data_IF_294729170905
#
_entry.id   IF_294729170905
#
_cell.length_a   1.000
_cell.length_b   1.000
_cell.length_c   1.000
_cell.angle_alpha   90.00
_cell.angle_beta   90.00
_cell.angle_gamma   90.00
#
_symmetry.space_group_name_H-M   'P 1'
#
loop_
_entity.id
_entity.type
_entity.pdbx_description
1 polymer ?
#
# COMPACT_ATOMS: atom_id res chain seq x y z
N UNK A 1 -15.09 9.65 9.11
CA UNK A 1 -15.69 9.42 8.08
C UNK A 1 -14.13 8.41 7.40
N UNK A 2 -12.79 8.67 8.07
CA UNK A 2 -12.04 7.62 7.74
C UNK A 2 -11.85 6.25 8.73
N UNK A 3 -12.15 6.11 10.05
CA UNK A 3 -12.65 4.57 10.42
C UNK A 3 -13.59 3.88 10.14
N UNK A 4 -14.53 4.78 9.24
CA UNK A 4 -15.35 3.93 8.42
C UNK A 4 -14.47 2.63 6.89
N UNK A 5 -13.37 3.07 6.55
CA UNK A 5 -12.57 2.73 5.30
C UNK A 5 -11.99 1.43 5.79
N UNK A 6 -11.85 1.72 7.31
CA UNK A 6 -10.83 0.58 7.60
C UNK A 6 -11.33 -0.68 7.50
N UNK A 7 -12.57 -0.79 7.33
CA UNK A 7 -13.13 -2.20 7.27
C UNK A 7 -12.98 -2.55 5.79
N UNK A 8 -13.11 -1.49 4.91
CA UNK A 8 -12.64 -2.18 3.41
C UNK A 8 -11.43 -2.21 2.97
N UNK A 9 -10.58 -2.00 3.80
CA UNK A 9 -8.90 -1.99 3.10
C UNK A 9 -7.98 -3.03 3.92
N UNK A 10 -7.58 -3.96 3.32
CA UNK A 10 -6.78 -5.10 3.88
C UNK A 10 -5.33 -4.90 4.10
N UNK A 11 -4.92 -3.96 3.48
CA UNK A 11 -3.39 -3.75 2.95
C UNK A 11 -3.10 -2.33 3.04
N UNK A 12 -1.45 -2.18 2.88
CA UNK A 12 -1.29 -0.79 2.49
C UNK A 12 -0.21 -0.91 1.80
N UNK A 13 0.05 -0.15 0.21
CA UNK A 13 0.66 -0.08 -0.42
C UNK A 13 2.11 0.73 0.05
N UNK A 14 3.22 0.34 0.04
CA UNK A 14 4.13 1.26 0.29
C UNK A 14 5.39 1.48 -0.77
N UNK A 15 5.38 3.09 -1.20
CA UNK A 15 6.47 2.80 -2.68
C UNK A 15 7.94 4.01 -2.15
N UNK A 16 8.75 3.03 -2.67
CA UNK A 16 10.21 3.79 -2.30
C UNK A 16 10.18 5.02 -2.94
N UNK A 17 11.25 6.24 -2.70
CA UNK A 17 11.50 7.10 -3.32
C UNK A 17 12.04 6.55 -4.76
N UNK A 18 11.58 7.33 -6.08
CA UNK A 18 11.81 7.34 -7.56
C UNK A 18 13.77 6.97 -7.43
N UNK A 19 14.65 7.02 -7.02
CA UNK A 19 15.50 7.34 -7.29
C UNK A 19 16.41 6.42 -6.52
N UNK A 20 15.46 5.72 -5.90
CA UNK A 20 16.27 4.21 -5.23
C UNK A 20 16.65 3.34 -6.92
N UNK A 21 15.75 3.41 -7.93
CA UNK A 21 16.23 2.39 -8.63
C UNK A 21 17.54 2.53 -9.32
N UNK A 22 18.24 4.19 -9.02
CA UNK A 22 19.28 4.17 -9.85
C UNK A 22 20.58 3.84 -9.16
N UNK A 23 20.05 3.51 -7.40
CA UNK A 23 21.36 3.06 -6.88
C UNK A 23 22.03 0.93 -7.40
N UNK A 24 22.75 0.75 -7.13
CA UNK A 24 23.79 -0.40 -7.42
C UNK A 24 23.04 -1.07 -6.25
N UNK A 25 22.93 -2.27 -7.00
CA UNK A 25 21.90 -3.13 -6.37
C UNK A 25 22.28 -3.28 -4.30
N UNK A 26 22.82 -3.34 -3.58
CA UNK A 26 23.81 -3.84 -2.53
C UNK A 26 23.11 -2.65 -2.04
N UNK A 27 23.26 -1.31 -2.19
CA UNK A 27 22.42 -0.26 -1.88
C UNK A 27 21.00 -0.08 -1.64
N UNK A 28 20.59 -0.30 -2.76
CA UNK A 28 19.26 -0.58 -2.19
C UNK A 28 18.52 -2.12 -1.45
N UNK A 29 19.39 -3.27 -1.49
CA UNK A 29 19.14 -4.33 -0.10
C UNK A 29 19.62 -3.00 0.86
N UNK A 30 20.38 -2.65 1.25
CA UNK A 30 20.29 -1.58 2.39
C UNK A 30 19.09 -0.95 2.85
N UNK A 31 19.15 -0.28 1.47
CA UNK A 31 17.83 0.83 1.99
C UNK A 31 16.69 0.43 2.31
N UNK A 32 16.50 -0.89 1.58
CA UNK A 32 14.96 -1.47 1.85
C UNK A 32 14.92 -2.12 3.53
N UNK A 33 16.14 -2.79 3.91
CA UNK A 33 16.06 -3.23 5.13
C UNK A 33 16.37 -2.22 6.13
N UNK A 34 16.90 -1.14 6.05
CA UNK A 34 16.56 -0.18 6.77
C UNK A 34 15.33 0.52 6.74
N UNK A 35 14.36 0.67 5.88
CA UNK A 35 12.97 0.86 5.70
C UNK A 35 12.27 0.29 6.44
N UNK A 36 12.43 -1.09 6.49
CA UNK A 36 11.52 -2.17 6.79
C UNK A 36 11.96 -2.21 8.62
N UNK A 37 13.23 -1.75 9.31
CA UNK A 37 13.01 -1.40 10.56
C UNK A 37 12.19 -0.27 10.95
N UNK A 38 12.71 0.68 10.44
CA UNK A 38 11.69 2.42 10.72
C UNK A 38 10.44 1.64 10.29
N UNK A 39 9.56 1.01 9.19
CA UNK A 39 8.71 0.87 9.44
C UNK A 39 8.09 0.24 10.68
N UNK A 40 8.62 -0.97 11.16
CA UNK A 40 8.32 -1.93 12.28
C UNK A 40 8.58 -1.04 13.30
N UNK A 41 9.35 -0.18 13.60
CA UNK A 41 9.55 0.54 15.01
C UNK A 41 8.34 1.78 15.21
N UNK A 42 7.54 2.55 13.80
CA UNK A 42 6.75 3.23 13.55
C UNK A 42 5.19 2.62 14.40
N UNK A 43 5.28 1.39 13.38
CA UNK A 43 3.96 0.42 13.65
C UNK A 43 3.82 0.52 15.39
N UNK A 44 4.69 -0.59 15.80
CA UNK A 44 4.85 -0.63 17.35
C UNK A 44 4.65 0.39 18.54
N UNK A 45 5.11 2.22 17.72
CA UNK A 45 5.18 2.71 18.52
C UNK A 45 3.44 3.03 18.42
N UNK A 46 2.90 3.11 17.40
CA UNK A 46 1.39 3.41 17.20
C UNK A 46 0.18 2.33 17.58
N UNK A 47 0.53 1.05 17.94
CA UNK A 47 0.52 -0.17 18.18
C UNK A 47 -0.78 -0.42 17.29
N UNK A 48 0.00 -0.35 16.06
CA UNK A 48 -0.77 -0.55 14.66
C UNK A 48 -0.41 -1.93 14.72
N UNK A 49 -1.99 -2.64 14.62
CA UNK A 49 -1.73 -4.08 14.40
C UNK A 49 -1.70 -4.90 12.42
N UNK A 50 -1.02 -5.76 12.79
CA UNK A 50 -0.65 -5.99 11.38
C UNK A 50 0.27 -7.37 11.03
N UNK A 51 -0.03 -7.84 10.01
CA UNK A 51 0.24 -9.64 10.15
C UNK A 51 1.17 -9.86 9.16
N UNK A 52 1.57 -9.19 8.79
CA UNK A 52 3.16 -8.87 7.82
C UNK A 52 3.60 -7.73 6.70
N UNK A 53 4.44 -7.83 6.46
CA UNK A 53 5.36 -6.74 5.40
C UNK A 53 5.41 -8.17 4.65
N UNK A 54 5.23 -7.76 3.54
CA UNK A 54 5.30 -8.25 2.12
C UNK A 54 6.40 -7.46 0.54
N UNK A 55 7.93 -7.91 0.79
CA UNK A 55 8.49 -7.12 -0.35
C UNK A 55 8.20 -7.87 -1.75
N UNK A 56 7.99 -6.97 -2.35
CA UNK A 56 7.92 -7.44 -4.17
C UNK A 56 7.90 -6.14 -5.26
N UNK A 57 8.60 -6.51 -6.28
CA UNK A 57 9.05 -5.36 -7.42
C UNK A 57 9.24 -3.99 -6.95
N UNK A 58 9.76 -3.96 -5.99
CA UNK A 58 10.18 -2.45 -5.16
C UNK A 58 9.01 -1.82 -4.62
N UNK A 59 8.35 -2.42 -4.25
CA UNK A 59 7.42 -2.17 -2.66
C UNK A 59 7.38 -2.56 -1.70
N UNK A 60 7.20 -1.97 -0.59
CA UNK A 60 6.23 -3.28 0.56
C UNK A 60 4.79 -3.22 0.36
N UNK A 61 4.41 -4.32 0.67
CA UNK A 61 2.67 -4.53 1.20
C UNK A 61 2.70 -4.96 2.62
N UNK A 62 1.99 -4.02 3.27
CA UNK A 62 1.60 -4.01 4.46
C UNK A 62 0.34 -5.11 4.86
N UNK A 63 -0.13 -6.18 5.27
CA UNK A 63 -1.31 -6.87 5.43
C UNK A 63 -1.63 -6.16 7.13
N UNK A 64 -2.58 -5.80 6.99
CA UNK A 64 -3.48 -4.94 8.29
C UNK A 64 -4.47 -4.88 8.07
N UNK A 65 -5.77 -5.33 9.24
CA UNK A 65 -7.07 -4.61 8.97
C UNK A 65 -7.18 -2.92 9.67
N UNK A 66 -6.13 -2.76 9.73
CA UNK A 66 -6.21 -0.73 10.02
C UNK A 66 -5.67 -0.45 9.22
N UNK A 67 -5.67 -0.86 8.05
CA UNK A 67 -5.11 0.40 7.03
C UNK A 67 -5.27 1.76 6.92
N UNK A 68 -5.72 2.18 7.24
CA UNK A 68 -5.66 3.95 7.31
C UNK A 68 -5.37 4.20 8.35
N UNK A 69 -5.22 3.84 9.25
CA UNK A 69 -4.21 4.28 10.41
C UNK A 69 -3.02 3.86 10.43
N UNK A 70 -2.58 2.09 10.00
CA UNK A 70 -1.31 2.29 9.14
C UNK A 70 -0.50 3.83 8.44
N UNK A 71 -1.51 3.67 7.51
CA UNK A 71 -1.13 4.55 6.67
C UNK A 71 -0.60 6.16 6.93
N UNK A 72 -1.34 6.32 7.92
CA UNK A 72 -1.18 7.70 8.65
C UNK A 72 0.10 7.88 9.66
N UNK A 73 0.22 6.90 10.17
CA UNK A 73 1.28 6.49 11.30
C UNK A 73 2.63 6.29 10.29
N UNK A 74 2.47 5.79 9.01
CA UNK A 74 3.67 5.36 7.96
C UNK A 74 4.14 6.44 7.53
N UNK A 75 3.27 7.43 7.32
CA UNK A 75 3.29 8.60 6.41
C UNK A 75 4.78 9.75 6.99
N UNK A 76 4.80 9.48 8.37
CA UNK A 76 6.06 9.70 9.02
C UNK A 76 7.37 9.31 8.56
N UNK A 77 7.64 8.04 8.00
CA UNK A 77 8.49 7.48 8.31
C UNK A 77 9.65 8.03 7.24
N UNK A 78 10.73 8.58 6.71
CA UNK A 78 11.35 9.21 5.89
C UNK A 78 11.99 7.94 5.13
N UNK A 79 11.75 8.22 3.78
CA UNK A 79 12.17 7.10 2.80
C UNK A 79 11.09 6.95 2.04
N UNK A 80 9.76 6.98 2.26
CA UNK A 80 8.96 6.68 1.33
C UNK A 80 8.65 7.57 0.48
N UNK A 81 7.68 7.57 -0.50
CA UNK A 81 7.38 8.09 -1.33
C UNK A 81 5.58 8.49 -1.47
N UNK A 82 5.08 7.45 -1.34
CA UNK A 82 3.93 7.55 -1.35
C UNK A 82 3.18 6.37 -0.58
N UNK A 83 2.40 6.54 0.41
CA UNK A 83 1.20 5.31 1.22
C UNK A 83 0.16 5.21 0.54
N UNK A 84 -0.50 4.01 0.04
CA UNK A 84 -1.65 4.03 -0.57
C UNK A 84 -2.65 2.87 0.54
N UNK A 85 -3.58 2.89 1.11
CA UNK A 85 -4.37 1.72 1.23
C UNK A 85 -5.18 1.05 0.33
N UNK A 86 -5.33 -0.28 0.26
CA UNK A 86 -5.32 -0.66 -0.80
C UNK A 86 -6.59 -1.86 -0.13
N UNK A 87 -7.01 -2.45 -1.24
CA UNK A 87 -7.75 -3.74 -1.15
C UNK A 87 -6.56 -5.20 -1.96
N UNK A 88 -6.46 -6.30 -1.30
CA UNK A 88 -6.08 -7.50 -2.36
C UNK A 88 -7.35 -7.88 -2.94
N UNK A 89 -6.88 -8.15 -4.01
CA UNK A 89 -7.59 -9.35 -5.24
C UNK A 89 -7.07 -10.10 -5.92
N UNK A 90 -7.63 -11.08 -6.76
CA UNK A 90 -6.98 -11.90 -7.13
C UNK A 90 -6.52 -11.25 -8.95
N UNK A 91 -6.15 -11.82 -9.54
CA UNK A 91 -5.77 -11.10 -11.15
C UNK A 91 -6.84 -11.92 -11.93
N UNK A 92 -7.69 -12.08 -11.57
CA UNK A 92 -9.05 -12.58 -12.50
C UNK A 92 -9.59 -11.79 -12.59
N UNK A 93 -9.76 -11.11 -14.11
CA UNK A 93 -10.86 -9.97 -14.63
C UNK A 93 -11.78 -9.54 -13.47
N UNK A 94 -12.73 -10.76 -13.69
CA UNK A 94 -14.22 -10.44 -12.75
C UNK A 94 -13.89 -9.78 -11.36
N UNK A 95 -12.90 -10.90 -10.98
CA UNK A 95 -12.46 -9.90 -9.23
C UNK A 95 -12.26 -8.82 -9.45
N UNK A 96 -11.39 -8.05 -10.11
CA UNK A 96 -10.94 -7.03 -10.46
C UNK A 96 -11.88 -5.82 -10.68
N UNK A 97 -12.84 -6.52 -11.24
CA UNK A 97 -13.85 -5.76 -12.14
C UNK A 97 -14.61 -5.51 -10.18
N UNK A 98 -15.36 -6.43 -9.88
CA UNK A 98 -16.47 -6.29 -8.52
C UNK A 98 -15.58 -5.60 -7.50
N UNK A 99 -14.02 -5.83 -7.29
CA UNK A 99 -13.61 -5.41 -5.97
C UNK A 99 -13.54 -3.74 -6.44
N UNK A 100 -13.35 -3.12 -7.67
CA UNK A 100 -13.32 -1.89 -8.22
C UNK A 100 -14.88 -1.03 -7.88
N UNK A 101 -15.43 -2.14 -8.46
CA UNK A 101 -17.18 -1.21 -8.31
C UNK A 101 -17.25 -1.42 -6.61
N UNK A 102 -17.18 -2.50 -5.44
CA UNK A 102 -17.27 -2.18 -4.10
C UNK A 102 -16.22 -1.02 -3.58
N UNK A 103 -15.38 -0.71 -4.14
CA UNK A 103 -14.41 0.67 -3.80
C UNK A 103 -15.12 2.06 -4.39
N UNK A 104 -15.56 1.74 -5.71
CA UNK A 104 -16.20 2.88 -6.12
C UNK A 104 -17.29 3.35 -5.19
N UNK A 105 -18.67 2.41 -5.07
CA UNK A 105 -19.31 2.86 -4.23
C UNK A 105 -19.24 2.99 -3.31
N UNK A 106 -18.42 2.98 -2.29
CA UNK A 106 -17.94 3.27 -0.61
C UNK A 106 -17.32 4.89 -0.72
N UNK A 107 -16.98 5.18 -1.79
CA UNK A 107 -15.98 6.21 -1.99
C UNK A 107 -16.40 7.58 -2.71
N UNK A 108 -16.86 7.00 -4.24
CA UNK A 108 -18.08 8.17 -4.87
C UNK A 108 -18.94 8.82 -4.61
N UNK A 109 -19.18 9.77 -4.80
CA UNK A 109 -20.10 10.72 -4.94
C UNK A 109 -21.07 11.35 -5.93
N UNK A 110 -22.02 11.12 -6.00
CA UNK A 110 -22.74 11.48 -7.46
C UNK A 110 -21.92 13.14 -7.89
N UNK A 111 -21.34 13.05 -8.80
CA UNK A 111 -20.78 14.67 -9.13
C UNK A 111 -19.61 14.30 -9.56
N UNK A 112 -18.84 13.65 -8.74
CA UNK A 112 -17.19 13.22 -8.63
C UNK A 112 -16.88 12.87 -9.82
N UNK A 113 -16.05 13.47 -10.54
CA UNK A 113 -14.91 12.91 -11.52
C UNK A 113 -13.89 12.07 -11.18
N UNK A 114 -14.00 10.98 -12.03
CA UNK A 114 -13.27 10.08 -11.69
C UNK A 114 -11.84 9.77 -12.77
N UNK A 115 -10.78 8.93 -12.53
CA UNK A 115 -10.21 8.14 -13.39
C UNK A 115 -9.63 7.04 -13.00
N UNK A 116 -9.57 5.86 -13.72
CA UNK A 116 -8.61 4.70 -13.71
C UNK A 116 -7.63 4.96 -14.11
N UNK A 117 -6.25 4.41 -13.22
CA UNK A 117 -4.93 4.43 -13.33
C UNK A 117 -4.28 3.39 -13.15
N UNK A 118 -4.30 1.90 -14.17
CA UNK A 118 -3.69 0.73 -14.43
C UNK A 118 -2.11 0.51 -14.29
N UNK A 119 -1.41 -0.11 -13.70
CA UNK A 119 0.10 -0.38 -13.60
C UNK A 119 0.02 -1.83 -13.44
N UNK A 120 0.38 -2.87 -14.66
CA UNK A 120 0.76 -4.01 -14.58
C UNK A 120 2.01 -3.89 -14.06
N UNK A 121 2.00 -5.08 -12.74
CA UNK A 121 3.44 -5.66 -12.33
C UNK A 121 3.10 -7.19 -12.31
N UNK A 122 4.62 -8.18 -12.83
CA UNK A 122 4.92 -9.01 -13.03
C UNK A 122 4.46 -9.66 -14.42
N UNK A 123 4.68 -11.15 -14.54
CA UNK A 123 4.57 -11.71 -16.01
C UNK A 123 3.10 -12.21 -15.60
N UNK A 124 2.28 -11.82 -16.48
CA UNK A 124 0.56 -12.57 -16.85
C UNK A 124 0.77 -13.16 -18.21
N UNK A 125 0.24 -14.36 -18.05
CA UNK A 125 0.24 -14.81 -19.36
C UNK A 125 -1.54 -14.44 -20.02
#
# INVERSE_FOLDING_TARGET
MEASLNSVYDSVIIRFSGELWLKKVWTRKFYERRLSRNLKAVLKHFDVPYSGVVRRHGRFYLKTSAAVDAADALSRVFGISSISPAVQTSSKFEDVMKQSMFLAAKTLQKGNSFAVRCKRVGKHD
#
